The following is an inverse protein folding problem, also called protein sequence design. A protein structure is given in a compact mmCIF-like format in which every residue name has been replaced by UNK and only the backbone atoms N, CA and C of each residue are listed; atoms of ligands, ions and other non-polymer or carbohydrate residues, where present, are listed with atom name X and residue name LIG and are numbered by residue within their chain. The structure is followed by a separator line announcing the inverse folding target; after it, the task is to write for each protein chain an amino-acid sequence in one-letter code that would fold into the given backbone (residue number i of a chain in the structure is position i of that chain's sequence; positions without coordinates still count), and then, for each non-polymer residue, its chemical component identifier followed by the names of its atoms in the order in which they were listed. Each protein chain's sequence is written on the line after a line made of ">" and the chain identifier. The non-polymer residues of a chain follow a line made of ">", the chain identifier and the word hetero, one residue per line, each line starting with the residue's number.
data_IF_406814481043
#
_entry.id   IF_406814481043
#
_cell.length_a   1.000
_cell.length_b   1.000
_cell.length_c   1.000
_cell.angle_alpha   90.00
_cell.angle_beta   90.00
_cell.angle_gamma   90.00
#
_symmetry.space_group_name_H-M   'P 1'
#
loop_
_entity.id
_entity.type
_entity.pdbx_description
1 polymer ?
#
# COMPACT_ATOMS: atom_id res chain seq x y z
N UNK A 1 32.30 15.25 -18.31
CA UNK A 1 32.48 14.62 -17.70
C UNK A 1 31.35 14.83 -16.49
N UNK A 2 30.09 14.28 -16.60
CA UNK A 2 28.98 14.73 -15.92
C UNK A 2 28.74 13.54 -14.63
N UNK A 3 29.36 13.70 -13.95
CA UNK A 3 28.92 12.67 -12.55
C UNK A 3 27.57 12.70 -12.08
N UNK A 4 27.06 11.70 -12.94
CA UNK A 4 25.33 11.51 -12.07
C UNK A 4 25.38 10.52 -10.98
N UNK A 5 25.50 11.33 -9.20
CA UNK A 5 24.84 10.62 -8.71
C UNK A 5 24.31 10.80 -8.34
N UNK A 6 23.30 9.07 -8.49
CA UNK A 6 22.35 8.93 -8.28
C UNK A 6 21.71 8.51 -6.60
N UNK A 7 21.53 9.19 -5.68
CA UNK A 7 21.29 8.45 -4.32
C UNK A 7 19.67 8.75 -4.33
N UNK A 8 18.85 7.41 -4.24
CA UNK A 8 17.64 7.66 -3.08
C UNK A 8 17.28 5.71 -3.25
N UNK A 9 17.97 4.93 -1.73
CA UNK A 9 17.81 3.75 -2.09
C UNK A 9 16.12 3.55 -2.23
N UNK A 10 15.34 2.65 -2.76
CA UNK A 10 14.12 2.20 -2.83
C UNK A 10 14.53 1.34 -0.93
N UNK A 11 14.60 2.21 -0.24
CA UNK A 11 14.41 2.00 1.17
C UNK A 11 13.72 0.57 1.69
N UNK A 12 13.12 -0.33 1.53
CA UNK A 12 11.76 -1.26 1.89
C UNK A 12 11.82 -2.23 0.98
N UNK A 13 11.64 -2.00 -0.15
CA UNK A 13 11.30 -2.64 -1.60
C UNK A 13 12.73 -4.17 -1.82
N UNK A 14 12.04 -5.53 -1.63
CA UNK A 14 13.07 -6.73 -1.77
C UNK A 14 13.23 -6.73 -3.23
N UNK A 15 14.77 -6.87 -3.67
CA UNK A 15 15.36 -6.85 -5.14
C UNK A 15 14.46 -8.04 -5.56
N UNK A 16 14.11 -9.44 -4.87
CA UNK A 16 14.01 -10.37 -5.39
C UNK A 16 12.05 -10.30 -5.79
N UNK A 17 11.39 -9.10 -5.38
CA UNK A 17 10.31 -8.60 -5.80
C UNK A 17 10.14 -7.65 -7.24
N UNK A 18 10.80 -7.01 -7.27
CA UNK A 18 10.87 -6.08 -8.44
C UNK A 18 10.62 -6.41 -10.13
N UNK A 19 10.89 -8.10 -10.13
CA UNK A 19 10.30 -8.30 -11.42
C UNK A 19 8.75 -9.05 -11.51
N UNK A 20 8.48 -8.73 -10.69
CA UNK A 20 6.89 -9.45 -10.00
C UNK A 20 5.94 -7.97 -10.49
N UNK A 21 6.94 -7.23 -9.34
CA UNK A 21 6.05 -5.84 -9.66
C UNK A 21 6.27 -5.01 -10.54
N UNK A 22 7.31 -5.03 -11.54
CA UNK A 22 7.55 -4.51 -13.00
C UNK A 22 6.06 -5.37 -14.16
N UNK A 23 5.93 -6.67 -13.31
CA UNK A 23 5.09 -6.89 -14.14
C UNK A 23 3.22 -6.75 -14.15
N UNK A 24 3.20 -5.93 -13.39
CA UNK A 24 1.60 -5.75 -12.79
C UNK A 24 1.60 -4.62 -13.76
N UNK A 25 0.08 -4.58 -13.94
CA UNK A 25 -0.44 -3.24 -15.11
C UNK A 25 -1.32 -3.40 -14.29
N UNK A 26 -1.93 -2.21 -14.23
CA UNK A 26 -3.19 -1.59 -13.30
C UNK A 26 -4.11 -1.72 -13.98
N UNK A 27 -3.81 -1.04 -15.05
CA UNK A 27 -5.25 -0.85 -16.31
C UNK A 27 -6.00 -2.07 -16.52
N UNK A 28 -5.32 -3.51 -16.42
CA UNK A 28 -5.87 -5.08 -16.50
C UNK A 28 -6.10 -5.76 -14.94
N UNK A 29 -5.72 -5.12 -14.01
CA UNK A 29 -5.89 -5.72 -12.97
C UNK A 29 -7.54 -6.04 -12.41
N UNK A 30 -7.83 -7.11 -11.76
CA UNK A 30 -9.08 -7.04 -10.99
C UNK A 30 -9.68 -6.63 -9.65
N UNK A 31 -9.60 -5.26 -9.30
CA UNK A 31 -9.65 -5.15 -7.94
C UNK A 31 -10.58 -5.25 -7.12
N UNK A 32 -11.34 -6.41 -7.35
CA UNK A 32 -12.14 -7.41 -6.62
C UNK A 32 -11.53 -8.58 -5.95
N UNK A 33 -10.49 -8.59 -6.83
CA UNK A 33 -9.20 -9.74 -6.01
C UNK A 33 -7.60 -9.40 -5.20
N UNK A 34 -7.34 -8.09 -6.13
CA UNK A 34 -6.56 -7.34 -5.51
C UNK A 34 -6.79 -7.45 -3.70
N UNK A 35 -5.58 -8.20 -3.04
CA UNK A 35 -5.05 -7.78 -1.64
C UNK A 35 -3.86 -7.15 -0.98
N UNK A 36 -4.09 -5.86 -0.06
CA UNK A 36 -2.70 -5.69 0.30
C UNK A 36 -2.74 -6.47 1.82
N UNK A 37 -1.82 -6.57 2.35
CA UNK A 37 -0.65 -7.33 3.56
C UNK A 37 -0.50 -6.49 4.47
N UNK A 38 -0.84 -6.40 5.36
CA UNK A 38 0.34 -5.75 6.53
C UNK A 38 0.41 -6.16 7.52
N UNK A 39 1.63 -6.16 7.97
CA UNK A 39 2.29 -7.16 9.08
C UNK A 39 3.05 -5.94 9.79
N UNK A 40 2.49 -5.35 10.95
CA UNK A 40 2.52 -4.08 11.95
C UNK A 40 3.06 -4.61 13.32
N UNK A 41 4.15 -4.38 14.41
CA UNK A 41 4.33 -4.49 15.62
C UNK A 41 2.54 -4.66 16.18
N UNK A 42 2.67 -5.61 16.98
CA UNK A 42 1.32 -5.97 18.22
C UNK A 42 1.02 -4.90 18.92
N UNK A 43 1.78 -3.88 18.87
CA UNK A 43 1.39 -2.68 19.85
C UNK A 43 0.43 -1.30 18.85
N UNK A 44 0.67 -1.80 17.57
CA UNK A 44 0.10 -0.61 16.66
C UNK A 44 -1.47 -1.40 16.33
N UNK A 45 -2.06 -0.47 15.94
CA UNK A 45 -3.50 -1.04 15.22
C UNK A 45 -4.11 0.23 13.56
N UNK A 46 -4.74 -0.53 12.87
CA UNK A 46 -5.39 0.36 11.88
C UNK A 46 -6.61 0.31 12.11
N UNK A 47 -7.02 1.58 12.12
CA UNK A 47 -8.75 2.08 12.23
C UNK A 47 -9.22 1.87 11.21
N UNK A 48 -10.43 1.87 11.07
CA UNK A 48 -11.49 2.38 9.65
C UNK A 48 -10.90 3.71 9.44
N UNK A 49 -10.26 3.66 7.74
CA UNK A 49 -9.68 4.52 6.73
C UNK A 49 -8.12 5.29 7.03
N UNK A 50 -7.67 4.36 8.31
CA UNK A 50 -6.25 4.55 8.65
C UNK A 50 -5.26 3.99 7.01
N UNK A 51 -6.10 2.79 6.30
CA UNK A 51 -5.59 2.38 5.39
C UNK A 51 -5.80 2.80 3.97
N UNK A 52 -5.38 3.57 2.65
CA UNK A 52 -5.80 3.84 1.85
C UNK A 52 -4.92 3.45 0.36
N UNK A 53 -5.70 3.60 -0.56
CA UNK A 53 -5.24 3.47 -2.37
C UNK A 53 -5.07 4.84 -2.62
N UNK A 54 -4.07 5.21 -3.37
CA UNK A 54 -4.52 6.58 -4.04
C UNK A 54 -4.19 6.02 -5.40
N UNK A 55 -4.64 6.56 -6.27
CA UNK A 55 -4.06 6.22 -7.99
C UNK A 55 -4.10 7.90 -8.25
N UNK A 56 -2.35 8.04 -8.84
CA UNK A 56 -2.38 9.63 -9.32
C UNK A 56 -2.44 9.66 -10.83
N UNK A 57 -2.96 10.61 -11.61
CA UNK A 57 -3.45 10.21 -13.28
C UNK A 57 -2.77 11.55 -13.01
N UNK A 58 -2.12 11.79 -14.44
CA UNK A 58 -2.25 12.55 -15.33
C UNK A 58 -2.35 12.73 -16.84
N UNK A 59 -2.97 13.62 -16.79
CA UNK A 59 -3.52 13.81 -19.03
C UNK A 59 -2.71 15.07 -18.78
N UNK A 60 -1.62 14.83 -20.53
CA UNK A 60 -0.67 15.76 -20.83
C UNK A 60 -1.65 17.25 -21.02
N UNK A 61 -0.97 17.90 -20.77
CA UNK A 61 -1.69 19.10 -20.38
C UNK A 61 -2.39 19.56 -19.29
N UNK A 62 -2.83 18.57 -18.77
CA UNK A 62 -3.33 19.22 -17.39
C UNK A 62 -2.60 18.60 -16.06
N UNK A 63 -2.94 19.48 -15.28
CA UNK A 63 -2.81 19.10 -13.42
C UNK A 63 -3.27 17.42 -13.05
N UNK A 64 -2.18 16.89 -11.92
CA UNK A 64 -2.36 15.34 -11.64
C UNK A 64 -3.69 15.54 -11.01
N UNK A 65 -4.69 14.44 -10.81
CA UNK A 65 -5.59 14.09 -10.31
C UNK A 65 -5.01 12.52 -9.27
N UNK A 66 -5.80 13.17 -8.27
CA UNK A 66 -5.01 11.78 -7.25
C UNK A 66 -6.81 11.39 -6.38
N UNK A 67 -7.32 10.15 -6.91
CA UNK A 67 -7.98 9.55 -6.75
C UNK A 67 -7.95 8.47 -5.17
N UNK A 68 -8.94 8.77 -4.27
CA UNK A 68 -8.22 7.97 -3.13
C UNK A 68 -9.37 7.24 -2.72
N UNK A 69 -9.05 6.00 -2.51
CA UNK A 69 -9.75 5.00 -1.86
C UNK A 69 -9.71 4.37 -0.50
N UNK A 70 -10.71 3.79 0.31
CA UNK A 70 -10.60 3.69 1.65
C UNK A 70 -10.78 2.03 1.29
N UNK A 71 -9.18 1.55 2.35
CA UNK A 71 -9.02 0.19 2.56
C UNK A 71 -9.90 -0.45 3.25
N UNK A 72 -10.34 -1.57 3.60
CA UNK A 72 -11.51 -2.56 4.71
C UNK A 72 -10.53 -3.87 4.53
N UNK A 73 -10.43 -3.86 5.98
CA UNK A 73 -9.99 -5.20 6.03
C UNK A 73 -10.57 -6.15 6.22
N UNK A 74 -10.01 -7.73 6.11
CA UNK A 74 -11.01 -8.51 5.22
C UNK A 74 -10.89 -9.58 6.44
N UNK A 75 -11.57 -10.07 7.05
CA UNK A 75 -11.70 -11.56 8.13
C UNK A 75 -11.69 -12.79 7.14
N UNK A 76 -11.80 -12.82 6.42
CA UNK A 76 -12.19 -14.37 5.57
C UNK A 76 -10.49 -15.04 5.89
N UNK A 77 -10.68 -16.36 6.49
CA UNK A 77 -9.87 -17.59 6.51
C UNK A 77 -8.94 -17.54 5.41
N UNK A 78 -9.47 -17.75 3.83
CA UNK A 78 -9.19 -17.90 3.09
C UNK A 78 -8.08 -16.58 2.42
N UNK A 79 -8.57 -15.38 2.29
CA UNK A 79 -7.58 -14.35 2.06
C UNK A 79 -6.43 -14.26 3.36
N UNK A 80 -6.43 -14.42 4.20
CA UNK A 80 -5.58 -14.60 5.47
C UNK A 80 -4.32 -15.46 5.78
N UNK A 81 -5.01 -16.49 4.99
CA UNK A 81 -4.00 -17.85 4.86
C UNK A 81 -2.42 -17.85 3.57
N UNK A 82 -2.67 -17.12 2.83
CA UNK A 82 -1.86 -16.28 1.68
C UNK A 82 -0.68 -15.19 2.51
N UNK A 83 -0.84 -15.10 3.76
CA UNK A 83 -0.32 -14.30 4.29
C UNK A 83 0.38 -15.37 5.62
N UNK A 84 -0.04 -15.96 6.02
CA UNK A 84 0.42 -16.98 7.24
C UNK A 84 2.27 -17.09 7.25
N UNK A 85 2.56 -17.12 6.10
CA UNK A 85 4.33 -17.54 5.95
C UNK A 85 4.90 -16.44 6.38
N UNK A 86 4.47 -14.95 6.53
CA UNK A 86 4.62 -13.97 6.98
C UNK A 86 5.35 -13.72 8.25
N UNK A 87 4.20 -14.32 9.23
CA UNK A 87 4.09 -14.55 10.78
C UNK A 87 5.47 -14.39 11.39
N UNK A 88 5.21 -13.53 12.48
CA UNK A 88 6.61 -13.00 13.16
C UNK A 88 6.17 -12.94 14.73
N UNK A 89 6.79 -13.43 15.55
CA UNK A 89 6.09 -13.05 17.45
C UNK A 89 6.50 -11.69 17.48
N UNK A 90 5.40 -11.37 17.73
CA UNK A 90 5.20 -9.60 18.33
C UNK A 90 4.95 -8.56 16.90
N UNK A 91 4.61 -9.41 16.22
CA UNK A 91 3.53 -9.02 15.17
C UNK A 91 2.10 -9.62 14.65
N UNK A 92 1.19 -8.61 14.24
CA UNK A 92 0.13 -8.67 13.72
C UNK A 92 0.09 -8.82 12.96
N UNK A 93 -1.14 -9.47 12.07
CA UNK A 93 -1.04 -9.65 10.31
C UNK A 93 -2.37 -9.09 9.97
N UNK A 94 -2.52 -8.70 8.82
CA UNK A 94 -4.04 -8.02 8.47
C UNK A 94 -3.94 -8.20 7.09
N UNK A 95 -5.61 -7.87 6.34
CA UNK A 95 -5.26 -8.52 4.83
C UNK A 95 -6.68 -7.35 4.83
N UNK A 96 -6.24 -6.25 3.61
CA UNK A 96 -6.97 -5.55 3.44
C UNK A 96 -7.16 -5.65 1.80
N UNK A 97 -8.59 -5.00 1.21
CA UNK A 97 -8.89 -4.52 0.46
C UNK A 97 -9.48 -3.34 0.01
N UNK A 98 -10.42 -3.24 -1.48
CA UNK A 98 -10.46 -2.10 -1.77
C UNK A 98 -12.40 -1.96 -1.31
N UNK A 99 -12.62 -1.55 -0.46
CA UNK A 99 -14.23 -1.53 -0.31
C UNK A 99 -14.73 -1.89 -1.92
N UNK A 100 -15.78 -2.33 -1.64
CA UNK A 100 -16.54 -2.88 -2.94
C UNK A 100 -17.02 -1.84 -3.53
N UNK A 101 -17.47 -0.98 -2.98
CA UNK A 101 -18.84 -0.04 -3.39
C UNK A 101 -17.46 0.61 -4.39
N UNK A 102 -16.35 0.81 -4.27
CA UNK A 102 -15.49 1.88 -4.73
C UNK A 102 -14.82 1.12 -6.32
N UNK A 103 -15.06 -0.04 -6.22
CA UNK A 103 -14.62 -1.07 -7.34
C UNK A 103 -14.90 -0.52 -8.58
N UNK A 104 -16.51 -0.38 -9.12
CA UNK A 104 -17.13 0.54 -9.88
C UNK A 104 -16.25 1.66 -10.47
N UNK A 105 -15.59 2.66 -9.47
CA UNK A 105 -14.71 3.72 -9.15
C UNK A 105 -13.83 3.76 -10.30
N UNK A 106 -13.05 2.75 -9.56
CA UNK A 106 -11.80 2.13 -10.27
C UNK A 106 -11.75 1.56 -10.93
N UNK A 107 -12.45 0.76 -11.55
CA UNK A 107 -12.95 0.36 -13.42
C UNK A 107 -13.08 1.77 -13.91
N UNK A 108 -14.12 2.74 -14.35
CA UNK A 108 -13.88 3.25 -14.87
C UNK A 108 -12.71 4.69 -14.74
N UNK A 109 -11.56 4.42 -14.05
CA UNK A 109 -10.30 5.36 -13.89
C UNK A 109 -9.46 4.46 -15.03
N UNK A 110 -9.72 2.86 -14.85
CA UNK A 110 -8.97 1.99 -15.69
C UNK A 110 -9.21 2.03 -17.16
N UNK A 111 -10.66 2.31 -17.09
CA UNK A 111 -11.49 2.49 -18.70
C UNK A 111 -10.48 3.87 -19.22
N UNK A 112 -10.72 4.78 -18.72
CA UNK A 112 -10.26 6.15 -19.02
C UNK A 112 -8.49 5.95 -19.47
N UNK A 113 -8.31 4.96 -19.02
CA UNK A 113 -7.04 5.05 -18.82
C UNK A 113 -6.09 4.42 -19.93
N UNK A 114 -6.95 3.08 -20.59
CA UNK A 114 -7.35 2.37 -21.69
C UNK A 114 -7.23 2.93 -23.04
N UNK A 115 -8.36 3.86 -22.30
CA UNK A 115 -9.45 4.21 -23.84
C UNK A 115 -7.85 5.99 -24.41
N UNK A 116 -7.50 6.20 -23.18
CA UNK A 116 -6.24 7.63 -23.70
C UNK A 116 -5.00 6.58 -24.33
N UNK A 117 -4.64 5.56 -24.93
CA UNK A 117 -4.06 4.37 -25.04
C UNK A 117 -4.13 4.52 -26.40
N UNK A 118 -5.43 4.42 -26.96
CA UNK A 118 -5.79 4.89 -28.68
C UNK A 118 -6.30 5.82 -28.91
N UNK A 119 -6.69 6.76 -28.03
CA UNK A 119 -7.56 8.17 -28.43
C UNK A 119 -7.18 8.95 -27.58
N UNK A 120 -7.09 10.40 -28.13
CA UNK A 120 -7.04 11.75 -26.91
C UNK A 120 -5.62 11.49 -26.30
N UNK A 121 -5.41 12.68 -25.61
CA UNK A 121 -4.51 13.04 -24.49
C UNK A 121 -3.89 11.68 -23.59
N UNK A 122 -2.69 11.29 -23.73
CA UNK A 122 -2.51 9.91 -22.70
C UNK A 122 -2.53 10.53 -21.36
N UNK A 123 -2.94 9.58 -21.09
CA UNK A 123 -2.90 9.50 -19.44
C UNK A 123 -1.87 8.90 -18.94
N UNK A 124 -1.41 9.06 -18.03
CA UNK A 124 -0.29 8.47 -17.01
C UNK A 124 -0.49 7.94 -15.75
N UNK A 125 -0.71 6.83 -15.30
CA UNK A 125 -1.09 6.68 -13.83
C UNK A 125 -0.03 6.05 -12.99
N UNK A 126 -0.07 6.27 -11.51
CA UNK A 126 0.79 5.20 -10.65
C UNK A 126 -0.33 5.19 -9.71
N UNK A 127 0.20 4.10 -8.97
CA UNK A 127 -1.00 3.39 -7.86
C UNK A 127 -0.16 3.56 -6.51
N UNK A 128 -0.44 4.22 -5.05
CA UNK A 128 0.56 4.02 -4.21
C UNK A 128 -0.88 3.33 -3.71
N UNK A 129 -0.53 1.93 -2.30
CA UNK A 129 -1.02 1.98 -0.83
C UNK A 129 -0.11 2.78 0.08
N UNK A 130 -0.98 3.46 0.99
CA UNK A 130 -0.44 4.05 1.76
C UNK A 130 -1.64 3.91 3.08
N UNK A 131 -0.30 3.47 4.12
CA UNK A 131 -1.21 3.52 5.28
C UNK A 131 -1.16 4.85 6.02
N UNK A 132 -2.40 5.74 5.81
CA UNK A 132 -2.22 7.48 6.70
C UNK A 132 -2.12 7.70 7.84
N UNK A 133 -2.40 6.54 8.56
CA UNK A 133 -3.08 6.47 10.10
C UNK A 133 -1.71 5.12 10.97
N UNK A 134 -2.95 5.24 11.62
CA UNK A 134 -2.75 4.08 13.22
C UNK A 134 -3.26 4.05 13.92
N UNK A 135 -2.93 3.76 15.55
CA UNK A 135 -2.94 3.91 16.80
C UNK A 135 -2.00 3.06 17.76
N UNK A 136 -1.98 3.41 18.53
CA UNK A 136 -0.61 2.72 19.75
C UNK A 136 -1.85 2.31 20.39
N UNK A 137 -2.04 0.65 20.67
CA UNK A 137 -2.62 0.06 22.09
C UNK A 137 -1.85 -0.52 22.99
N UNK A 138 -0.20 0.28 22.87
CA UNK A 138 0.28 -0.08 24.40
C UNK A 138 1.57 0.83 23.88
N UNK A 139 2.90 1.41 24.93
CA UNK A 139 3.71 1.72 24.91
C UNK A 139 4.37 1.62 23.78
N UNK A 140 4.79 2.49 23.23
CA UNK A 140 5.77 2.59 21.60
C UNK A 140 7.22 2.55 22.23
N UNK A 141 8.32 1.36 21.77
CA UNK A 141 9.40 1.33 22.18
C UNK A 141 10.07 2.17 21.66
N UNK A 142 11.21 3.02 22.56
CA UNK A 142 12.40 3.89 21.94
C UNK A 142 13.13 2.94 20.59
N UNK A 143 13.13 2.10 20.54
CA UNK A 143 13.74 1.82 19.24
C UNK A 143 12.87 1.09 18.62
N UNK A 144 13.34 0.48 17.06
CA UNK A 144 12.44 0.65 16.22
C UNK A 144 11.23 -0.24 15.52
N UNK A 145 10.50 0.83 15.25
CA UNK A 145 9.03 0.66 14.94
C UNK A 145 8.82 -0.43 13.29
N UNK A 146 9.27 -0.85 13.46
CA UNK A 146 9.20 -1.92 11.77
C UNK A 146 7.95 -2.34 11.24
N UNK A 147 7.71 -1.83 9.87
CA UNK A 147 6.42 -3.13 9.39
C UNK A 147 6.86 -3.36 8.20
N UNK A 148 6.00 -4.37 7.74
CA UNK A 148 5.92 -5.03 6.56
C UNK A 148 4.58 -4.63 5.44
N UNK A 149 4.21 -4.11 4.33
CA UNK A 149 3.65 -4.59 3.35
C UNK A 149 3.67 -5.69 2.28
N UNK A 150 2.22 -5.88 1.64
CA UNK A 150 2.82 -6.91 0.73
C UNK A 150 1.58 -6.78 -0.60
N UNK A 151 2.11 -6.82 -1.45
CA UNK A 151 1.10 -7.07 -2.43
C UNK A 151 -0.04 -8.65 -3.13
N UNK A 152 -0.67 -8.75 -2.61
CA UNK A 152 -1.37 -9.89 -3.93
C UNK A 152 -2.45 -9.51 -5.01
N UNK A 153 -1.86 -9.07 -6.26
CA UNK A 153 -2.84 -9.03 -7.55
C UNK A 153 -3.57 -9.71 -7.57
N UNK A 154 -4.19 -11.13 -7.88
CA UNK A 154 -4.62 -11.71 -8.28
C UNK A 154 -5.34 -12.57 -7.19
N UNK A 155 -6.34 -13.26 -6.92
CA UNK A 155 -6.90 -14.60 -6.19
C UNK A 155 -5.53 -15.72 -6.12
N UNK A 156 -5.35 -16.47 -7.13
CA UNK A 156 -4.62 -17.24 -7.44
C UNK A 156 -3.23 -17.39 -7.60
N UNK A 157 -2.62 -15.57 -6.90
CA UNK A 157 -1.43 -15.75 -6.87
C UNK A 157 -0.88 -15.29 -5.62
N UNK A 158 0.42 -15.45 -5.47
CA UNK A 158 1.20 -15.05 -4.17
C UNK A 158 0.89 -13.54 -3.78
N UNK A 159 1.40 -13.06 -2.63
CA UNK A 159 1.92 -12.15 -2.01
C UNK A 159 3.02 -11.58 -2.50
N UNK A 160 3.52 -10.70 -2.70
CA UNK A 160 4.47 -10.45 -3.21
C UNK A 160 5.02 -8.97 -2.32
N UNK A 161 6.68 -8.88 -1.81
CA UNK A 161 6.92 -7.95 -0.63
C UNK A 161 6.69 -6.80 -0.98
N UNK A 162 5.99 -5.62 -0.97
CA UNK A 162 6.37 -4.18 -1.59
C UNK A 162 7.48 -3.40 -0.79
N UNK A 163 7.30 -3.61 1.06
CA UNK A 163 8.18 -3.16 2.02
C UNK A 163 8.48 -4.35 2.88
N UNK A 164 9.90 -4.06 3.37
CA UNK A 164 9.90 -4.98 4.69
C UNK A 164 10.84 -4.40 5.53
N UNK A 165 10.44 -4.52 6.70
CA UNK A 165 11.28 -4.50 7.99
C UNK A 165 11.19 -2.95 8.22
N UNK A 166 11.01 -1.59 7.13
CA UNK A 166 10.86 -0.27 7.35
C UNK A 166 10.50 0.20 8.18
N UNK A 167 11.70 0.95 9.02
CA UNK A 167 11.19 1.56 10.14
C UNK A 167 10.48 2.77 10.07
N UNK A 168 9.49 2.59 10.71
CA UNK A 168 8.48 4.06 11.41
C UNK A 168 9.31 4.92 11.93
N UNK A 169 9.91 4.80 12.80
CA UNK A 169 11.27 6.05 13.40
C UNK A 169 11.84 6.35 12.84
N UNK A 170 12.16 5.97 11.34
CA UNK A 170 12.94 6.58 10.55
C UNK A 170 12.22 7.73 9.33
N UNK A 171 10.91 7.40 9.65
CA UNK A 171 9.82 7.93 8.41
C UNK A 171 9.27 9.01 8.73
N UNK A 172 8.88 9.20 10.20
CA UNK A 172 8.50 9.53 11.10
C UNK A 172 9.03 10.61 12.18
N UNK A 173 9.33 12.48 11.87
CA UNK A 173 9.83 12.74 12.46
C UNK A 173 9.67 12.89 14.16
N UNK A 174 10.44 12.96 14.75
CA UNK A 174 10.14 12.66 16.81
C UNK A 174 9.13 13.37 16.79
N UNK A 175 9.00 14.80 16.66
CA UNK A 175 7.88 15.88 17.14
C UNK A 175 6.29 15.00 16.71
N UNK A 176 5.96 14.28 15.60
CA UNK A 176 5.51 14.48 14.55
C UNK A 176 4.27 12.77 15.69
N UNK A 177 5.53 12.50 16.26
CA UNK A 177 4.94 10.47 16.71
C UNK A 177 3.42 10.70 17.24
N UNK A 178 3.40 11.67 18.44
CA UNK A 178 1.96 12.17 18.97
C UNK A 178 0.82 11.95 18.35
N UNK A 179 1.03 12.73 17.47
CA UNK A 179 0.08 13.46 16.36
C UNK A 179 -0.24 12.10 15.42
N UNK A 180 0.60 11.56 14.53
CA UNK A 180 0.87 10.11 13.30
C UNK A 180 0.39 9.07 14.17
N UNK A 181 0.76 8.79 15.37
CA UNK A 181 0.15 7.55 16.18
C UNK A 181 -0.20 7.38 17.22
N UNK A 182 -1.50 8.15 17.80
CA UNK A 182 -1.99 8.41 19.04
C UNK A 182 -2.49 7.49 19.53
N UNK A 183 -2.73 7.13 20.83
CA UNK A 183 -3.57 6.21 21.23
C UNK A 183 -4.46 5.58 20.91
N UNK A 184 -5.16 4.25 20.41
CA UNK A 184 -6.20 3.69 20.35
C UNK A 184 -7.34 4.43 21.19
N UNK A 185 -8.76 5.10 21.09
CA UNK A 185 -9.84 5.23 21.67
C UNK A 185 -10.22 3.54 22.11
N UNK A 186 -10.42 3.58 23.36
CA UNK A 186 -10.87 2.33 23.55
C UNK A 186 -12.56 2.34 23.48
#
# INVERSE_FOLDING_TARGET
>A
MVVSLGLSGCFGVPVSSLPRLMRLDFLTMDFNEVRAGLRLPAMLALRPGDATMSIKTRAEGRPETVDRFVLVETTAPAERAGLAGQARPGFALSVWRVDPNDVPRLAAIQALGRDSRTSGPRIRGSVEIRVAGGCARSAIPDGPVRISSFLKPAREESFITLTEDTDLRAAIAAADWQDKVPRCAG
#
